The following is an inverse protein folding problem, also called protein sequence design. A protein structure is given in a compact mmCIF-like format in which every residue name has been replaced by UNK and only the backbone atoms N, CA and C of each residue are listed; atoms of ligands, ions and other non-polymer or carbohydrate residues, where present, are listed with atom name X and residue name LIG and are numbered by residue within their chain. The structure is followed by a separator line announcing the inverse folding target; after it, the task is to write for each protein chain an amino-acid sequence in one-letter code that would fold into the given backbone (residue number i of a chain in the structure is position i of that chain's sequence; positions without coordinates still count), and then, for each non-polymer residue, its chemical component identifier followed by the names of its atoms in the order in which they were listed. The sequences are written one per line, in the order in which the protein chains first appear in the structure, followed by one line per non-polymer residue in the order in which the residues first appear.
data_IF_126428570870
#
_entry.id   IF_126428570870
#
_cell.length_a   1.000
_cell.length_b   1.000
_cell.length_c   1.000
_cell.angle_alpha   90.00
_cell.angle_beta   90.00
_cell.angle_gamma   90.00
#
_symmetry.space_group_name_H-M   'P 1'
#
loop_
_entity.id
_entity.type
_entity.pdbx_description
1 polymer ?
#
# COMPACT_ATOMS: atom_id res chain seq x y z
N UNK A 1 10.55 14.24 -16.69
CA UNK A 1 11.49 13.59 -15.52
C UNK A 1 10.01 12.49 -14.98
N UNK A 2 10.14 10.98 -15.14
CA UNK A 2 9.33 10.08 -14.57
C UNK A 2 9.57 9.68 -12.73
N UNK A 3 9.12 11.06 -12.00
CA UNK A 3 8.94 10.21 -10.70
C UNK A 3 8.61 9.48 -10.05
N UNK A 4 7.47 8.81 -10.58
CA UNK A 4 7.03 7.46 -10.12
C UNK A 4 7.46 6.48 -10.40
N UNK A 5 8.69 6.07 -10.63
CA UNK A 5 9.40 5.26 -10.75
C UNK A 5 8.87 4.43 -12.08
N UNK A 6 9.60 3.32 -12.71
CA UNK A 6 8.87 2.60 -14.28
C UNK A 6 8.84 1.31 -13.41
N UNK A 7 8.11 0.48 -14.94
CA UNK A 7 7.78 -0.57 -14.69
C UNK A 7 8.25 -1.18 -15.88
N UNK A 8 8.52 -2.32 -15.35
CA UNK A 8 9.04 -3.25 -17.07
C UNK A 8 7.40 -4.23 -17.06
N UNK A 9 6.97 -3.99 -18.34
CA UNK A 9 6.06 -5.24 -19.10
C UNK A 9 6.52 -5.93 -19.83
N UNK A 10 6.28 -7.60 -19.64
CA UNK A 10 6.70 -8.65 -20.51
C UNK A 10 5.30 -9.25 -21.13
N UNK A 11 4.76 -9.37 -21.99
CA UNK A 11 3.58 -10.09 -22.95
C UNK A 11 3.94 -11.71 -22.78
N UNK A 12 3.30 -12.35 -21.83
CA UNK A 12 3.61 -13.67 -21.20
C UNK A 12 2.32 -14.67 -22.18
N UNK A 13 0.72 -14.10 -22.45
CA UNK A 13 -0.08 -15.08 -23.08
C UNK A 13 -0.86 -14.04 -23.72
N UNK A 14 -1.37 -14.13 -24.83
CA UNK A 14 -2.77 -13.63 -25.45
C UNK A 14 -3.89 -14.40 -25.63
N UNK A 15 -5.10 -14.13 -24.70
CA UNK A 15 -6.07 -15.01 -24.80
C UNK A 15 -7.30 -14.70 -25.92
N UNK A 16 -7.69 -15.52 -26.56
CA UNK A 16 -8.91 -14.37 -27.75
C UNK A 16 -10.08 -15.61 -26.73
N UNK A 17 -10.72 -14.46 -26.55
CA UNK A 17 -11.99 -14.19 -25.88
C UNK A 17 -12.77 -12.92 -25.94
N UNK A 18 -14.52 -13.21 -26.65
CA UNK A 18 -14.89 -12.20 -26.67
C UNK A 18 -15.87 -11.20 -25.41
N UNK A 19 -15.50 -12.31 -24.25
CA UNK A 19 -15.96 -11.92 -22.87
C UNK A 19 -15.23 -11.19 -22.06
N UNK A 20 -15.69 -10.20 -21.00
CA UNK A 20 -14.52 -9.09 -20.37
C UNK A 20 -13.89 -10.20 -19.92
N UNK A 21 -12.92 -9.49 -18.80
CA UNK A 21 -11.65 -10.10 -18.00
C UNK A 21 -12.61 -10.35 -16.55
N UNK A 22 -12.65 -11.51 -16.08
CA UNK A 22 -13.37 -11.71 -14.91
C UNK A 22 -12.70 -12.48 -13.84
N UNK A 23 -12.71 -12.34 -12.57
CA UNK A 23 -11.79 -12.91 -12.30
C UNK A 23 -11.55 -14.49 -11.87
N UNK A 24 -12.63 -15.43 -11.79
CA UNK A 24 -12.51 -17.07 -12.63
C UNK A 24 -11.48 -16.71 -13.16
N UNK A 25 -11.30 -16.00 -14.66
CA UNK A 25 -10.67 -16.02 -15.52
C UNK A 25 -9.08 -15.75 -15.29
N UNK A 26 -8.82 -15.09 -14.20
CA UNK A 26 -7.47 -14.89 -13.81
C UNK A 26 -7.08 -15.75 -13.25
N UNK A 27 -7.99 -16.25 -12.34
CA UNK A 27 -6.76 -17.76 -11.73
C UNK A 27 -6.96 -18.68 -12.26
N UNK A 28 -8.06 -19.18 -13.41
CA UNK A 28 -7.29 -20.17 -14.35
C UNK A 28 -6.27 -20.11 -14.95
N UNK A 29 -6.27 -18.73 -15.45
CA UNK A 29 -4.75 -18.18 -16.40
C UNK A 29 -3.79 -18.52 -15.89
N UNK A 30 -3.75 -17.86 -14.49
CA UNK A 30 -2.40 -17.68 -13.37
C UNK A 30 -2.31 -19.40 -12.99
N UNK A 31 -3.26 -20.10 -12.62
CA UNK A 31 -2.92 -21.35 -12.31
C UNK A 31 -1.97 -21.90 -13.70
N UNK A 32 -2.05 -22.00 -14.96
CA UNK A 32 -1.66 -22.39 -16.17
C UNK A 32 -0.53 -22.00 -16.51
N UNK A 33 -0.44 -20.66 -15.93
CA UNK A 33 1.27 -19.24 -16.43
C UNK A 33 2.20 -19.72 -15.41
N UNK A 34 1.89 -19.85 -14.34
CA UNK A 34 2.51 -19.81 -13.13
C UNK A 34 1.94 -20.12 -11.92
N UNK A 35 1.89 -21.59 -11.53
CA UNK A 35 1.31 -22.28 -10.86
C UNK A 35 1.54 -21.68 -8.93
N UNK A 36 2.82 -21.67 -9.20
CA UNK A 36 3.77 -20.99 -7.63
C UNK A 36 2.97 -19.96 -7.37
N UNK A 37 2.73 -18.81 -8.09
CA UNK A 37 2.13 -17.22 -7.78
C UNK A 37 1.06 -17.20 -7.43
N UNK A 38 1.46 -16.55 -6.26
CA UNK A 38 0.30 -16.48 -5.01
C UNK A 38 0.15 -14.40 -5.23
N UNK A 39 -1.76 -13.92 -4.62
CA UNK A 39 -1.63 -12.75 -4.84
C UNK A 39 -2.66 -12.57 -3.68
N UNK A 40 -2.84 -11.54 -3.24
CA UNK A 40 -3.77 -11.44 -2.24
C UNK A 40 -5.13 -10.89 -2.69
N UNK A 41 -5.42 -10.63 -3.91
CA UNK A 41 -6.43 -9.99 -4.29
C UNK A 41 -6.24 -9.63 -6.13
N UNK A 42 -7.11 -9.26 -6.45
CA UNK A 42 -7.58 -8.26 -8.11
C UNK A 42 -7.99 -7.29 -7.76
N UNK A 43 -7.56 -6.24 -8.48
CA UNK A 43 -7.88 -4.87 -8.66
C UNK A 43 -7.86 -4.62 -10.00
N UNK A 44 -9.30 -4.05 -10.26
CA UNK A 44 -9.94 -3.62 -11.41
C UNK A 44 -8.96 -2.28 -11.87
N UNK A 45 -8.53 -1.98 -13.36
CA UNK A 45 -7.73 -1.34 -14.31
C UNK A 45 -9.06 -0.25 -15.09
N UNK A 46 -8.93 0.58 -15.79
CA UNK A 46 -9.76 0.96 -16.87
C UNK A 46 -9.85 0.23 -17.64
N UNK A 47 -8.99 -1.04 -18.09
CA UNK A 47 -9.25 -2.34 -19.35
C UNK A 47 -9.21 -3.19 -18.80
N UNK A 48 -9.21 -3.66 -17.87
CA UNK A 48 -9.03 -5.14 -17.12
C UNK A 48 -8.92 -5.02 -15.82
N UNK A 49 -8.09 -6.44 -15.62
CA UNK A 49 -7.19 -6.48 -13.77
C UNK A 49 -6.00 -6.30 -13.80
N UNK A 50 -5.43 -6.32 -12.52
CA UNK A 50 -4.23 -6.94 -11.99
C UNK A 50 -4.22 -7.28 -10.85
N UNK A 51 -3.19 -8.05 -10.74
CA UNK A 51 -3.57 -8.62 -9.39
C UNK A 51 -2.19 -7.96 -8.46
N UNK A 52 -2.78 -7.70 -6.86
CA UNK A 52 -1.90 -7.21 -5.85
C UNK A 52 -1.27 -8.03 -4.96
N UNK A 53 -0.25 -8.17 -4.16
CA UNK A 53 0.62 -6.34 -4.65
C UNK A 53 1.49 -6.21 -5.26
N UNK A 54 1.28 -4.90 -5.95
CA UNK A 54 2.27 -4.15 -6.95
C UNK A 54 3.44 -3.50 -6.47
N UNK A 55 4.16 -4.22 -4.93
CA UNK A 55 5.59 -4.07 -4.26
C UNK A 55 6.35 -5.11 -5.00
N UNK A 56 5.78 -6.22 -5.64
CA UNK A 56 6.26 -7.03 -5.94
C UNK A 56 6.05 -7.76 -7.35
N UNK A 57 6.75 -8.51 -8.39
CA UNK A 57 6.23 -9.19 -9.57
C UNK A 57 4.66 -9.55 -9.49
N UNK A 58 4.35 -8.64 -10.49
CA UNK A 58 2.48 -9.29 -10.62
C UNK A 58 2.23 -9.08 -12.47
N UNK A 59 0.79 -9.50 -12.20
CA UNK A 59 0.06 -9.91 -13.42
C UNK A 59 -1.02 -8.97 -14.04
N UNK A 60 -1.06 -8.23 -14.78
CA UNK A 60 -1.97 -7.85 -15.82
C UNK A 60 -2.81 -7.94 -16.79
N UNK A 61 -4.66 -8.33 -16.76
CA UNK A 61 -4.90 -8.98 -17.72
C UNK A 61 -5.33 -7.79 -18.17
N UNK A 62 -5.18 -7.16 -19.60
CA UNK A 62 -5.71 -6.21 -20.06
C UNK A 62 -6.38 -6.98 -21.43
N UNK A 63 -7.90 -6.52 -21.60
CA UNK A 63 -8.84 -6.40 -22.81
C UNK A 63 -8.12 -5.58 -24.23
N UNK A 64 -7.89 -5.89 -25.13
CA UNK A 64 -7.65 -5.32 -26.23
C UNK A 64 -8.69 -6.06 -27.32
N UNK A 65 -9.90 -5.46 -27.79
CA UNK A 65 -10.45 -5.89 -28.63
C UNK A 65 -11.19 -7.48 -28.70
N UNK A 66 -10.87 -8.49 -29.33
CA UNK A 66 -11.50 -10.13 -29.08
C UNK A 66 -9.92 -10.17 -28.35
N UNK A 67 -8.89 -10.05 -27.22
CA UNK A 67 -8.41 -10.58 -26.85
C UNK A 67 -7.95 -9.97 -25.56
N UNK A 68 -7.64 -10.59 -24.51
CA UNK A 68 -7.02 -10.88 -23.43
C UNK A 68 -5.66 -10.98 -23.31
N UNK A 69 -4.63 -9.67 -23.10
CA UNK A 69 -3.29 -9.53 -23.26
C UNK A 69 -2.60 -9.92 -21.62
N UNK A 70 -2.29 -10.82 -21.11
CA UNK A 70 -1.60 -11.10 -20.16
C UNK A 70 0.05 -11.19 -20.30
N UNK A 71 0.24 -9.58 -19.12
CA UNK A 71 1.18 -9.18 -18.68
C UNK A 71 2.14 -9.58 -17.41
N UNK A 72 3.07 -9.73 -17.44
CA UNK A 72 4.00 -10.05 -16.35
C UNK A 72 4.39 -8.57 -16.08
N UNK A 73 4.40 -8.02 -14.70
CA UNK A 73 5.11 -6.53 -14.70
C UNK A 73 5.97 -6.64 -13.43
N UNK A 74 6.68 -5.89 -13.93
CA UNK A 74 7.95 -6.26 -12.82
C UNK A 74 8.15 -4.40 -12.31
N UNK A 75 8.12 -4.14 -11.03
CA UNK A 75 8.27 -3.13 -10.57
C UNK A 75 9.51 -2.35 -10.56
N UNK A 76 10.02 -1.11 -10.43
CA UNK A 76 11.48 -0.72 -9.85
C UNK A 76 11.38 -0.41 -8.82
N UNK A 77 12.38 -0.93 -8.27
CA UNK A 77 12.97 -0.31 -7.00
C UNK A 77 12.00 0.66 -6.10
N UNK A 78 12.14 2.31 -6.64
CA UNK A 78 11.53 3.27 -6.64
C UNK A 78 10.34 3.47 -7.09
N UNK A 79 9.40 2.27 -7.27
CA UNK A 79 7.85 1.92 -7.52
C UNK A 79 7.78 1.03 -6.43
N UNK A 80 8.57 0.23 -6.22
CA UNK A 80 7.91 -0.67 -5.29
C UNK A 80 7.99 0.76 -3.76
N UNK A 81 8.70 0.80 -3.71
CA UNK A 81 9.70 1.85 -2.06
C UNK A 81 7.86 2.66 -2.38
N UNK A 82 7.68 3.63 -3.60
CA UNK A 82 6.46 4.36 -3.40
C UNK A 82 5.05 4.07 -3.31
N UNK A 83 4.98 2.52 -3.68
CA UNK A 83 3.71 1.77 -3.57
C UNK A 83 3.75 1.44 -2.02
N UNK A 84 4.37 1.08 -1.30
CA UNK A 84 4.80 0.76 0.10
C UNK A 84 4.19 1.79 0.95
N UNK A 85 4.71 3.35 0.53
CA UNK A 85 5.00 4.19 1.83
C UNK A 85 3.16 5.11 0.93
N UNK A 86 2.65 4.70 -0.28
CA UNK A 86 0.78 4.76 -0.06
C UNK A 86 0.45 4.05 0.85
N UNK A 87 0.91 3.06 1.54
CA UNK A 87 0.36 1.92 2.37
C UNK A 87 -0.78 1.02 0.66
N UNK A 88 0.06 0.71 0.13
CA UNK A 88 -0.14 -0.26 -0.86
C UNK A 88 0.72 -1.61 -0.73
N UNK A 89 1.43 -1.52 0.50
CA UNK A 89 2.46 -2.94 0.46
C UNK A 89 1.56 -4.53 1.11
N UNK A 90 2.40 -5.70 1.21
CA UNK A 90 1.80 -6.49 1.07
C UNK A 90 1.39 -6.49 2.92
N UNK A 91 0.09 -7.10 3.17
CA UNK A 91 -0.92 -7.02 4.01
C UNK A 91 -0.21 -7.62 5.20
N UNK A 92 1.28 -8.31 5.68
CA UNK A 92 1.88 -8.27 6.60
C UNK A 92 2.47 -7.23 7.36
N UNK A 93 2.67 -6.36 5.89
CA UNK A 93 3.52 -4.56 6.65
C UNK A 93 2.43 -4.23 6.83
N UNK A 94 1.19 -3.64 6.61
CA UNK A 94 0.37 -3.31 6.84
C UNK A 94 0.05 -3.78 8.25
N UNK A 95 -0.06 -5.00 8.84
CA UNK A 95 -0.29 -5.13 10.28
C UNK A 95 1.01 -5.05 11.18
N UNK A 96 2.06 -5.03 10.97
CA UNK A 96 3.29 -4.64 11.88
C UNK A 96 3.17 -3.18 11.82
N UNK A 97 2.79 -2.31 10.69
CA UNK A 97 2.45 -0.87 10.95
C UNK A 97 1.37 -0.53 11.70
N UNK A 98 0.33 -1.41 11.45
CA UNK A 98 -0.86 -1.03 12.75
C UNK A 98 -0.27 -1.39 14.30
N UNK A 99 0.46 -2.74 14.37
CA UNK A 99 0.95 -3.07 15.94
C UNK A 99 2.02 -1.44 16.16
N UNK A 100 2.54 -1.24 15.37
CA UNK A 100 3.89 -0.02 15.98
C UNK A 100 3.43 0.70 15.86
N UNK A 101 1.94 1.44 15.00
CA UNK A 101 1.00 2.44 15.51
C UNK A 101 0.38 2.92 16.74
N UNK A 102 -0.08 1.40 17.46
CA UNK A 102 -0.89 1.61 18.16
C UNK A 102 0.01 1.39 19.79
N UNK A 103 1.45 0.48 19.50
CA UNK A 103 2.28 0.86 20.55
C UNK A 103 2.97 2.51 20.40
N UNK A 104 2.94 2.98 19.65
CA UNK A 104 3.45 4.62 19.66
C UNK A 104 2.26 5.10 20.75
N UNK A 105 1.32 5.21 19.98
CA UNK A 105 0.26 6.15 20.71
C UNK A 105 0.02 5.53 22.63
N UNK A 106 0.19 4.01 22.64
CA UNK A 106 -0.05 3.59 23.95
C UNK A 106 1.65 4.37 24.62
N UNK A 107 3.03 4.69 24.09
CA UNK A 107 3.89 5.08 24.57
C UNK A 107 4.01 6.77 24.68
N UNK A 108 3.32 7.05 23.77
CA UNK A 108 2.84 8.62 24.11
C UNK A 108 2.11 8.62 25.57
N UNK A 109 0.70 8.05 25.31
CA UNK A 109 0.24 8.25 26.40
C UNK A 109 0.64 7.94 28.10
N UNK A 110 1.40 6.67 28.09
CA UNK A 110 1.99 6.49 29.50
C UNK A 110 2.68 7.46 29.58
N UNK A 111 3.81 8.10 28.73
CA UNK A 111 4.58 9.12 28.84
C UNK A 111 4.30 10.17 29.39
N UNK A 112 3.03 10.57 29.20
CA UNK A 112 2.17 11.93 29.41
C UNK A 112 1.64 11.72 30.63
N UNK A 113 1.62 10.29 30.97
CA UNK A 113 0.46 9.77 31.79
C UNK A 113 1.64 9.75 33.06
N UNK A 114 2.78 9.33 32.95
CA UNK A 114 4.14 9.43 33.87
C UNK A 114 4.13 10.77 34.52
N UNK A 115 4.64 11.95 33.57
CA UNK A 115 4.78 13.08 33.82
C UNK A 115 3.81 13.69 34.62
N UNK A 116 2.89 13.33 34.43
CA UNK A 116 1.74 14.11 35.32
C UNK A 116 1.46 13.28 36.64
N UNK A 117 2.12 12.39 36.49
CA UNK A 117 1.76 11.65 38.13
C UNK A 117 2.96 12.14 39.25
N UNK A 118 4.56 12.68 38.62
CA UNK A 118 5.19 13.42 39.04
C UNK A 118 5.56 14.56 39.54
N UNK A 119 5.17 15.07 40.20
CA UNK A 119 4.71 16.61 41.36
C UNK A 119 5.70 17.26 40.52
N UNK A 120 6.90 17.06 40.65
CA UNK A 120 8.11 17.90 40.30
C UNK A 120 8.30 17.91 39.00
N UNK A 121 7.78 17.04 37.56
CA UNK A 121 7.61 17.13 35.90
C UNK A 121 6.32 17.65 35.68
N UNK A 122 5.17 17.46 36.54
CA UNK A 122 3.94 18.21 35.84
C UNK A 122 3.83 19.72 35.55
N UNK A 123 4.21 20.03 36.35
CA UNK A 123 3.69 21.81 36.02
C UNK A 123 4.54 22.33 34.36
N UNK A 124 6.00 21.52 34.38
CA UNK A 124 6.54 21.36 33.43
C UNK A 124 6.08 21.17 32.29
N UNK A 125 5.83 20.02 31.95
CA UNK A 125 4.81 18.96 31.07
C UNK A 125 3.79 19.97 31.11
N UNK A 126 2.48 20.16 31.72
CA UNK A 126 1.86 20.99 31.56
C UNK A 126 1.60 22.30 30.38
N UNK A 127 2.82 23.25 31.07
CA UNK A 127 3.32 24.38 30.23
C UNK A 127 3.93 24.17 29.11
N UNK A 128 4.48 23.15 29.09
CA UNK A 128 4.73 22.48 27.19
C UNK A 128 3.73 22.13 26.53
N UNK A 129 2.94 21.08 26.58
CA UNK A 129 1.79 20.48 26.25
C UNK A 129 0.73 22.13 26.02
N UNK A 130 0.68 22.70 26.62
CA UNK A 130 -0.08 24.34 26.81
C UNK A 130 0.39 24.93 25.20
N UNK A 131 1.88 25.02 25.75
CA UNK A 131 2.39 26.03 24.52
C UNK A 131 2.33 25.45 23.31
N UNK A 132 2.48 24.14 22.78
CA UNK A 132 2.97 23.38 22.15
C UNK A 132 1.06 23.32 20.77
N UNK A 133 -0.02 23.30 21.78
CA UNK A 133 -1.13 23.28 21.86
C UNK A 133 -1.24 24.68 20.93
N UNK A 134 -1.21 25.60 21.80
CA UNK A 134 -1.53 26.94 21.14
C UNK A 134 -0.59 27.17 20.25
N UNK A 135 0.48 26.57 19.62
CA UNK A 135 1.61 27.04 18.66
C UNK A 135 1.12 26.45 17.10
N UNK A 136 0.44 24.80 17.47
CA UNK A 136 -0.49 24.33 16.62
C UNK A 136 -1.51 25.03 16.43
N UNK A 137 -2.82 25.29 17.12
CA UNK A 137 -3.91 26.16 17.01
C UNK A 137 -3.77 27.54 15.90
N UNK A 138 -2.80 28.28 16.21
CA UNK A 138 -2.26 29.34 15.51
C UNK A 138 -2.03 28.84 13.83
N UNK A 139 -0.90 27.95 13.87
CA UNK A 139 -0.61 27.81 12.40
C UNK A 139 -1.61 26.62 11.42
N UNK A 140 -3.00 26.16 12.16
CA UNK A 140 -4.06 25.67 11.79
C UNK A 140 -4.50 26.87 10.72
N UNK A 141 -4.50 27.80 11.73
CA UNK A 141 -5.51 29.37 11.19
C UNK A 141 -4.89 29.84 10.33
N UNK A 142 -3.37 29.44 9.49
CA UNK A 142 -2.72 29.94 8.67
C UNK A 142 -2.92 29.95 7.76
#
# INVERSE_FOLDING_TARGET
MNFKGSVTEKVVETVESESPVTESLIENELKRIDPEYSYEYTKKSPNGFFTRPTTRDYYSFEKQDNQIIVKKVTPSFLRKIIEIHKGHGPGLLKLVEKILGVGLILILISGVWLALTIKRDMKITLILMGVGSVILAILALL
#
